data_IF_206347695397
#
_entry.id   IF_206347695397
#
_cell.length_a   1.000
_cell.length_b   1.000
_cell.length_c   1.000
_cell.angle_alpha   90.00
_cell.angle_beta   90.00
_cell.angle_gamma   90.00
#
_symmetry.space_group_name_H-M   'P 1'
#
loop_
_entity.id
_entity.type
_entity.pdbx_description
1 polymer ?
#
# COMPACT_ATOMS: atom_id res chain seq x y z
N UNK A 1 23.78 -23.36 -1.93
CA UNK A 1 22.43 -22.01 -1.93
C UNK A 1 21.81 -22.49 -2.40
N UNK A 2 20.06 -22.81 -2.03
CA UNK A 2 19.27 -23.44 -3.30
C UNK A 2 18.76 -21.83 -4.14
N UNK A 3 19.15 -21.73 -5.52
CA UNK A 3 18.71 -20.96 -6.42
C UNK A 3 17.57 -20.32 -6.26
N UNK A 4 16.60 -20.52 -5.59
CA UNK A 4 15.27 -20.67 -5.15
C UNK A 4 15.55 -19.25 -3.81
N UNK A 5 16.69 -19.50 -3.12
CA UNK A 5 16.27 -19.08 -1.92
C UNK A 5 17.17 -17.07 -1.91
N UNK A 6 17.30 -16.92 -3.24
CA UNK A 6 18.34 -15.68 -3.82
C UNK A 6 16.81 -14.77 -4.28
N UNK A 7 16.02 -15.31 -4.75
CA UNK A 7 14.83 -14.34 -5.42
C UNK A 7 13.87 -13.70 -4.49
N UNK A 8 13.84 -14.32 -2.80
CA UNK A 8 12.78 -13.13 -1.98
C UNK A 8 13.91 -12.64 -1.26
N UNK A 9 15.38 -12.68 -1.64
CA UNK A 9 15.99 -11.98 -0.36
C UNK A 9 15.84 -10.51 0.01
N UNK A 10 15.70 -9.77 -1.52
CA UNK A 10 15.29 -8.63 -0.76
C UNK A 10 14.45 -8.32 0.27
N UNK A 11 13.19 -9.19 0.00
CA UNK A 11 12.40 -9.07 1.38
C UNK A 11 12.57 -9.16 2.83
N UNK A 12 13.31 -10.78 2.61
CA UNK A 12 14.30 -11.24 3.45
C UNK A 12 14.97 -9.58 4.26
N UNK A 13 15.42 -8.95 3.66
CA UNK A 13 16.56 -7.81 4.41
C UNK A 13 15.45 -6.62 5.46
N UNK A 14 14.28 -6.67 4.71
CA UNK A 14 13.93 -5.83 5.17
C UNK A 14 12.92 -6.44 6.69
N UNK A 15 12.56 -7.91 6.79
CA UNK A 15 12.18 -8.64 7.49
C UNK A 15 12.86 -8.80 9.21
N UNK A 16 14.10 -8.81 8.56
CA UNK A 16 15.63 -9.12 9.48
C UNK A 16 15.97 -7.89 10.01
N UNK A 17 15.87 -6.36 8.72
CA UNK A 17 16.30 -5.28 9.50
C UNK A 17 14.91 -5.19 10.38
N UNK A 18 13.85 -5.31 10.41
CA UNK A 18 12.61 -4.59 11.49
C UNK A 18 13.45 -5.51 12.69
N UNK A 19 13.85 -7.03 12.93
CA UNK A 19 14.57 -7.72 14.30
C UNK A 19 15.47 -6.69 14.49
N UNK A 20 16.09 -6.37 13.51
CA UNK A 20 18.00 -5.52 13.67
C UNK A 20 17.52 -4.36 14.81
N UNK A 21 16.62 -3.87 14.00
CA UNK A 21 16.45 -2.17 14.73
C UNK A 21 15.27 -2.37 16.15
N UNK A 22 14.65 -3.56 16.16
CA UNK A 22 14.46 -3.76 17.44
C UNK A 22 15.49 -4.02 18.53
N UNK A 23 16.60 -5.19 18.17
CA UNK A 23 17.34 -5.76 19.01
C UNK A 23 18.75 -4.48 19.38
N UNK A 24 19.14 -4.19 18.20
CA UNK A 24 19.71 -3.11 17.92
C UNK A 24 19.42 -1.75 19.24
N UNK A 25 18.36 -1.35 19.84
CA UNK A 25 18.11 -0.75 20.40
C UNK A 25 17.54 -1.26 22.11
N UNK A 26 17.07 -2.38 22.17
CA UNK A 26 17.33 -3.66 23.04
C UNK A 26 18.53 -3.57 24.29
N UNK A 27 19.29 -4.19 23.19
CA UNK A 27 20.59 -4.25 23.68
C UNK A 27 21.80 -2.79 24.12
N UNK A 28 21.59 -1.91 23.52
CA UNK A 28 22.56 -0.91 23.61
C UNK A 28 21.67 0.58 23.72
N UNK A 29 21.77 1.52 24.11
CA UNK A 29 20.77 2.89 24.22
C UNK A 29 21.79 3.18 23.03
N UNK A 30 21.59 3.49 22.14
CA UNK A 30 22.25 3.35 20.58
C UNK A 30 21.15 4.91 20.05
N UNK A 31 22.60 5.57 19.74
CA UNK A 31 22.43 6.58 19.16
C UNK A 31 20.82 6.86 17.66
N UNK A 32 20.80 8.09 18.20
CA UNK A 32 19.38 8.01 16.97
C UNK A 32 20.11 8.49 15.43
N UNK A 33 21.25 8.52 15.41
CA UNK A 33 21.90 8.60 14.37
C UNK A 33 22.14 7.09 13.58
N UNK A 34 22.89 6.44 14.56
CA UNK A 34 23.39 4.73 14.13
C UNK A 34 21.76 3.74 13.74
N UNK A 35 20.87 4.47 14.54
CA UNK A 35 18.97 3.68 13.69
C UNK A 35 18.86 4.12 12.45
N UNK A 36 19.50 5.40 12.10
CA UNK A 36 18.53 5.86 10.96
C UNK A 36 19.99 5.54 9.94
N UNK A 37 21.15 5.53 10.17
CA UNK A 37 22.29 4.61 9.46
C UNK A 37 21.75 3.50 8.83
N UNK A 38 21.68 2.29 10.02
CA UNK A 38 21.04 1.11 9.79
C UNK A 38 19.92 0.87 8.79
N UNK A 39 18.41 1.45 8.91
CA UNK A 39 17.32 1.62 8.18
C UNK A 39 17.89 2.25 7.04
N UNK A 40 18.75 3.21 6.40
CA UNK A 40 18.95 3.51 5.30
C UNK A 40 19.82 2.82 4.45
N UNK A 41 20.68 1.89 5.41
CA UNK A 41 21.37 1.20 4.53
C UNK A 41 20.95 -0.62 4.15
N UNK A 42 19.63 -0.66 5.27
CA UNK A 42 18.71 -2.09 5.08
C UNK A 42 17.83 -1.44 3.85
N UNK A 43 17.45 -0.39 3.90
CA UNK A 43 16.43 -0.08 2.48
C UNK A 43 17.45 0.19 1.21
N UNK A 44 18.81 0.29 1.39
CA UNK A 44 19.73 0.73 0.29
C UNK A 44 19.80 -0.90 -0.82
N UNK A 45 20.42 -1.41 0.61
CA UNK A 45 20.55 -3.05 -0.01
C UNK A 45 19.45 -3.57 -0.14
N UNK A 46 18.33 -3.00 0.23
CA UNK A 46 17.05 -4.19 -0.28
C UNK A 46 16.64 -3.37 -1.75
N UNK A 47 16.46 -2.11 -2.28
CA UNK A 47 16.28 -1.40 -3.38
C UNK A 47 18.10 -2.01 -4.33
N UNK A 48 18.79 -2.39 -4.14
CA UNK A 48 19.95 -2.73 -5.26
C UNK A 48 20.08 -4.05 -5.14
N UNK A 49 19.68 -5.11 -4.08
CA UNK A 49 19.40 -6.16 -4.58
C UNK A 49 18.29 -6.16 -5.34
N UNK A 50 17.25 -6.42 -4.99
CA UNK A 50 16.17 -5.83 -6.18
C UNK A 50 16.50 -5.71 -7.44
N UNK A 51 17.45 -4.59 -7.73
CA UNK A 51 17.28 -4.08 -8.73
C UNK A 51 18.77 -5.15 -9.73
N UNK A 52 19.32 -5.65 -9.24
CA UNK A 52 20.43 -6.54 -9.38
C UNK A 52 19.62 -8.00 -9.95
N UNK A 53 18.64 -8.44 -9.66
CA UNK A 53 17.79 -9.72 -9.50
C UNK A 53 17.41 -9.63 -11.36
N UNK A 54 18.19 -10.41 -12.20
CA UNK A 54 18.24 -10.46 -13.70
C UNK A 54 17.70 -11.97 -14.02
N UNK A 55 17.52 -12.31 -13.21
CA UNK A 55 17.08 -13.70 -13.75
C UNK A 55 15.62 -13.46 -12.82
N UNK A 56 14.57 -13.34 -14.02
CA UNK A 56 13.27 -13.51 -13.67
C UNK A 56 12.27 -14.73 -13.59
N UNK A 57 13.24 -15.87 -12.39
CA UNK A 57 12.52 -16.82 -12.58
C UNK A 57 10.95 -16.44 -11.84
N UNK A 58 9.96 -17.17 -11.78
CA UNK A 58 8.77 -17.73 -11.37
C UNK A 58 8.75 -18.91 -9.88
N UNK A 59 9.59 -17.54 -8.79
CA UNK A 59 9.52 -18.50 -7.51
C UNK A 59 8.25 -18.40 -7.15
N UNK A 60 7.71 -19.88 -6.70
CA UNK A 60 6.37 -19.49 -5.89
C UNK A 60 6.09 -20.00 -4.71
N UNK A 61 6.12 -19.81 -3.91
CA UNK A 61 6.29 -19.73 -2.35
C UNK A 61 4.52 -20.52 -1.82
N UNK A 62 4.57 -21.81 -1.79
CA UNK A 62 3.31 -22.43 -1.39
C UNK A 62 2.31 -21.79 -2.31
N UNK A 63 2.15 -21.86 -3.53
CA UNK A 63 1.10 -21.05 -4.32
C UNK A 63 0.88 -19.84 -4.23
N UNK A 64 1.30 -19.12 -2.88
CA UNK A 64 0.38 -18.16 -2.81
C UNK A 64 1.16 -16.59 -2.32
N UNK A 65 2.39 -16.79 -2.57
CA UNK A 65 3.79 -15.81 -3.72
C UNK A 65 3.99 -16.03 -4.51
N UNK A 66 4.06 -15.33 -5.85
CA UNK A 66 5.13 -15.71 -7.34
C UNK A 66 5.69 -13.92 -6.93
N UNK A 67 7.38 -14.42 -7.13
CA UNK A 67 8.06 -13.49 -7.19
C UNK A 67 8.25 -13.28 -8.25
N UNK A 68 8.41 -12.13 -9.30
CA UNK A 68 8.23 -11.98 -10.76
C UNK A 68 8.59 -10.45 -11.02
N UNK A 69 8.67 -10.15 -12.58
CA UNK A 69 9.56 -8.67 -12.91
C UNK A 69 7.78 -8.05 -12.29
N UNK A 70 6.54 -7.96 -12.21
CA UNK A 70 5.68 -7.35 -11.57
C UNK A 70 5.89 -6.88 -10.29
N UNK A 71 5.95 -8.03 -9.36
CA UNK A 71 6.74 -7.77 -8.12
C UNK A 71 7.49 -7.28 -7.27
N UNK A 72 9.02 -7.38 -8.25
CA UNK A 72 10.42 -6.72 -8.33
C UNK A 72 9.93 -5.28 -8.76
N UNK A 73 9.61 -5.36 -9.91
CA UNK A 73 9.19 -3.40 -10.10
C UNK A 73 8.53 -2.84 -8.81
N UNK A 74 7.61 -3.32 -8.53
CA UNK A 74 6.68 -2.52 -7.56
C UNK A 74 7.91 -2.68 -6.09
N UNK A 75 8.57 -3.64 -5.42
CA UNK A 75 9.18 -3.85 -4.43
C UNK A 75 10.37 -2.82 -4.47
N UNK A 76 11.00 -2.42 -6.06
CA UNK A 76 11.66 -1.76 -6.36
C UNK A 76 10.96 0.07 -5.52
N UNK A 77 9.91 0.56 -6.20
CA UNK A 77 9.26 1.55 -6.14
C UNK A 77 9.23 1.65 -4.47
N UNK A 78 8.85 0.65 -3.82
CA UNK A 78 8.61 0.77 -2.26
C UNK A 78 9.62 1.05 -1.53
N UNK A 79 10.63 0.23 -1.95
CA UNK A 79 11.82 0.76 -0.96
C UNK A 79 12.69 1.72 -1.69
N UNK A 80 12.42 2.68 -2.78
CA UNK A 80 12.82 3.85 -3.37
C UNK A 80 12.02 4.35 -2.18
N UNK A 81 10.48 4.38 -2.32
CA UNK A 81 10.29 5.34 -1.40
C UNK A 81 10.49 5.49 0.30
N UNK A 82 10.77 4.25 0.85
CA UNK A 82 11.23 3.64 1.89
C UNK A 82 12.71 4.73 2.40
N UNK A 83 13.46 4.21 1.51
CA UNK A 83 14.66 5.12 1.61
C UNK A 83 14.74 6.56 1.83
N UNK A 84 13.95 7.40 0.91
CA UNK A 84 13.58 8.74 1.07
C UNK A 84 12.92 8.98 2.19
N UNK A 85 12.00 8.02 2.69
CA UNK A 85 11.27 8.17 4.37
C UNK A 85 11.92 8.18 5.26
N UNK A 86 13.22 7.03 4.87
CA UNK A 86 14.14 7.05 6.62
C UNK A 86 15.06 8.02 6.53
N UNK A 87 15.61 8.68 4.76
CA UNK A 87 16.40 9.60 5.01
C UNK A 87 15.69 11.27 6.05
N UNK A 88 13.99 11.58 5.23
CA UNK A 88 13.27 12.78 5.86
C UNK A 88 13.53 12.17 7.37
N UNK A 89 13.42 11.01 7.88
CA UNK A 89 12.98 10.52 9.45
C UNK A 89 14.13 11.06 10.30
N UNK A 90 15.39 11.31 9.49
CA UNK A 90 16.38 11.52 10.43
C UNK A 90 16.04 12.93 11.09
N UNK A 91 16.16 13.74 10.60
CA UNK A 91 16.16 15.02 10.81
C UNK A 91 14.66 15.23 11.52
N UNK A 92 13.60 14.27 11.49
CA UNK A 92 12.31 14.54 12.69
C UNK A 92 11.98 13.93 13.75
N UNK A 93 13.12 12.45 13.80
CA UNK A 93 13.22 12.01 15.06
C UNK A 93 14.05 12.42 15.79
N UNK A 94 15.19 13.38 15.98
CA UNK A 94 16.13 13.57 16.36
C UNK A 94 16.15 14.21 17.55
N UNK A 95 14.41 15.23 17.57
CA UNK A 95 14.15 15.94 18.85
C UNK A 95 12.97 14.86 19.69
N UNK A 96 12.70 13.54 19.36
CA UNK A 96 11.34 12.71 19.86
C UNK A 96 12.45 11.43 20.12
N UNK A 97 11.64 10.80 21.03
CA UNK A 97 12.02 10.12 22.38
C UNK A 97 12.21 8.71 21.93
N UNK A 98 11.69 7.83 21.00
CA UNK A 98 11.68 6.66 20.61
C UNK A 98 11.78 6.45 18.79
N UNK A 99 12.80 6.76 18.12
CA UNK A 99 12.92 6.81 16.74
C UNK A 99 13.14 5.53 16.21
N UNK A 100 13.19 4.29 17.00
CA UNK A 100 13.52 2.53 16.62
C UNK A 100 12.22 2.30 16.05
N UNK A 101 11.19 2.78 17.25
CA UNK A 101 9.87 2.51 16.52
C UNK A 101 9.33 3.46 15.17
N UNK A 102 9.81 3.96 14.36
CA UNK A 102 9.48 4.98 13.49
C UNK A 102 10.21 4.02 12.59
N UNK A 103 11.29 3.81 12.58
CA UNK A 103 12.15 2.85 11.58
C UNK A 103 11.32 1.85 11.67
N UNK A 104 11.46 0.92 12.11
CA UNK A 104 10.93 -0.56 12.28
C UNK A 104 9.47 -0.32 11.45
N UNK A 105 8.47 0.69 11.55
CA UNK A 105 7.37 0.57 11.22
C UNK A 105 7.59 0.99 9.48
N UNK A 106 8.42 2.04 9.24
CA UNK A 106 8.50 2.21 7.97
C UNK A 106 8.92 0.44 7.28
N UNK A 107 10.07 0.39 7.50
CA UNK A 107 11.00 -1.39 7.11
C UNK A 107 9.73 -1.94 7.32
N UNK A 108 8.83 -2.59 8.13
CA UNK A 108 7.55 -3.20 7.75
C UNK A 108 6.68 -3.15 7.20
N UNK A 109 6.12 -2.01 6.57
CA UNK A 109 5.32 -1.33 5.80
C UNK A 109 5.61 -1.54 4.45
N UNK A 110 6.92 -1.22 4.46
CA UNK A 110 7.57 -1.81 2.81
C UNK A 110 7.72 -3.32 2.91
N UNK A 111 7.93 -4.29 3.58
CA UNK A 111 8.47 -5.38 3.52
C UNK A 111 7.05 -6.10 3.22
N UNK A 112 5.58 -5.85 3.83
CA UNK A 112 4.38 -6.20 3.85
C UNK A 112 3.85 -5.45 2.64
N UNK A 113 4.04 -4.46 1.85
CA UNK A 113 3.86 -3.83 0.49
C UNK A 113 4.43 -4.74 -0.50
N UNK A 114 5.44 -4.92 -0.73
CA UNK A 114 6.51 -6.19 -1.31
C UNK A 114 6.13 -7.24 -1.13
N UNK A 115 4.86 -7.66 -0.06
CA UNK A 115 4.47 -8.98 -0.13
C UNK A 115 2.78 -9.31 -1.18
N UNK A 116 2.29 -7.28 -1.14
CA UNK A 116 1.17 -7.28 -1.72
C UNK A 116 1.62 -7.71 -3.38
N UNK A 117 2.46 -6.99 -4.03
CA UNK A 117 2.96 -7.10 -5.18
C UNK A 117 3.27 -8.53 -5.51
N UNK A 118 3.74 -9.72 -4.63
CA UNK A 118 3.81 -10.65 -5.26
C UNK A 118 2.47 -11.70 -4.53
N UNK A 119 1.57 -11.11 -4.13
CA UNK A 119 0.57 -12.09 -3.86
C UNK A 119 -0.19 -12.90 -5.01
N UNK A 120 -0.61 -13.92 -5.13
CA UNK A 120 -1.32 -14.47 -5.87
C UNK A 120 -2.76 -14.84 -5.40
N UNK A 121 -2.84 -15.00 -4.24
CA UNK A 121 -4.12 -15.05 -3.30
C UNK A 121 -5.01 -13.94 -2.70
N UNK A 122 -6.42 -13.80 -3.24
CA UNK A 122 -6.25 -12.68 -2.38
C UNK A 122 -7.04 -12.80 -0.58
N UNK A 123 -6.92 -13.85 0.08
CA UNK A 123 -6.86 -13.53 1.25
C UNK A 123 -5.41 -12.89 1.53
N UNK A 124 -4.02 -14.05 1.18
CA UNK A 124 -3.20 -13.82 1.82
C UNK A 124 -2.80 -12.06 0.91
N UNK A 125 -3.06 -11.84 -0.23
CA UNK A 125 -3.27 -10.19 -0.13
C UNK A 125 -3.75 -9.16 0.45
N UNK A 126 -5.09 -9.27 1.01
CA UNK A 126 -5.50 -8.78 2.20
C UNK A 126 -4.77 -9.15 3.52
N UNK A 127 -4.29 -9.83 3.64
CA UNK A 127 -3.65 -9.54 5.06
C UNK A 127 -2.45 -8.80 5.40
N UNK A 128 -1.97 -9.07 4.02
CA UNK A 128 -0.71 -8.33 3.84
C UNK A 128 -1.06 -6.61 3.59
N UNK A 129 -1.99 -6.62 2.74
CA UNK A 129 -2.37 -5.17 2.71
C UNK A 129 -2.89 -4.68 4.20
N UNK A 130 -3.09 -5.49 4.75
CA UNK A 130 -3.90 -5.10 6.18
C UNK A 130 -2.15 -4.44 7.41
N UNK A 131 -1.59 -5.35 6.89
CA UNK A 131 -0.08 -5.54 7.88
C UNK A 131 0.25 -4.27 7.50
N UNK A 132 0.91 -3.57 6.29
CA UNK A 132 1.30 -2.63 6.19
C UNK A 132 0.24 -1.45 5.99
N UNK A 133 -0.64 -1.42 6.10
CA UNK A 133 -1.88 -0.40 6.61
C UNK A 133 -1.89 -0.05 7.81
N UNK A 134 -1.82 -0.94 9.09
CA UNK A 134 -2.01 -0.55 10.26
C UNK A 134 -0.15 -0.55 10.35
N UNK A 135 0.35 -0.52 9.52
CA UNK A 135 1.78 0.08 9.96
C UNK A 135 1.60 1.94 9.55
N UNK A 136 0.90 2.02 8.59
CA UNK A 136 1.25 3.74 8.25
C UNK A 136 -0.06 4.45 9.04
N UNK A 137 -0.82 3.31 9.95
CA UNK A 137 -1.93 4.56 10.83
C UNK A 137 -0.97 4.96 12.16
N UNK A 138 0.26 3.35 12.38
CA UNK A 138 1.14 4.21 13.64
C UNK A 138 2.15 5.03 13.31
N UNK A 139 2.70 5.20 12.27
CA UNK A 139 3.36 5.60 11.68
C UNK A 139 2.83 7.34 11.87
N UNK A 140 1.34 7.47 11.72
CA UNK A 140 0.34 8.64 11.42
C UNK A 140 0.61 9.23 12.83
N UNK A 141 0.21 8.29 13.50
CA UNK A 141 0.14 8.67 15.34
C UNK A 141 1.38 8.50 15.71
N UNK A 142 2.34 8.89 15.13
CA UNK A 142 3.90 8.85 16.19
C UNK A 142 3.87 9.66 17.23
N UNK A 143 3.20 11.55 16.25
CA UNK A 143 3.12 12.26 17.13
C UNK A 143 2.16 12.42 18.42
N UNK A 144 1.94 11.63 18.57
CA UNK A 144 0.66 11.14 19.68
C UNK A 144 0.24 12.68 20.44
N UNK A 145 0.92 13.16 20.94
CA UNK A 145 0.58 14.17 22.01
C UNK A 145 0.19 15.58 21.46
N UNK A 146 0.53 15.76 19.95
CA UNK A 146 0.09 16.81 19.20
C UNK A 146 -1.47 16.20 18.64
N UNK A 147 -2.76 17.29 18.89
CA UNK A 147 -3.95 17.55 18.67
C UNK A 147 -3.92 16.48 16.94
N UNK A 148 -3.01 17.01 16.28
CA UNK A 148 -3.42 17.07 15.05
C UNK A 148 -2.79 15.74 14.53
N UNK A 149 -2.13 15.21 14.96
CA UNK A 149 -1.25 14.22 14.48
C UNK A 149 -2.01 12.69 15.25
N UNK A 150 -2.59 13.19 16.17
CA UNK A 150 -3.68 12.18 16.92
C UNK A 150 -5.14 12.11 15.93
N UNK A 151 -5.38 13.16 15.65
CA UNK A 151 -6.96 13.33 15.25
C UNK A 151 -6.47 12.74 13.87
N UNK A 152 -5.59 13.26 13.01
CA UNK A 152 -5.30 12.46 11.47
C UNK A 152 -5.33 10.82 11.76
N UNK A 153 -4.66 10.52 13.03
CA UNK A 153 -4.48 8.76 12.98
C UNK A 153 -6.03 8.42 13.44
N UNK A 154 -6.79 8.83 13.74
CA UNK A 154 -7.98 8.12 14.49
C UNK A 154 -8.87 8.41 12.95
N UNK A 155 -9.02 9.73 12.51
CA UNK A 155 -9.90 9.73 11.02
C UNK A 155 -9.40 8.31 10.06
N UNK A 156 -7.36 8.65 9.94
CA UNK A 156 -7.41 7.77 8.77
C UNK A 156 -7.89 5.82 9.46
N UNK A 157 -7.58 5.88 10.79
CA UNK A 157 -8.17 4.45 11.04
C UNK A 157 -9.29 4.06 10.78
N UNK A 158 -9.93 4.92 11.34
CA UNK A 158 -11.70 4.65 11.22
C UNK A 158 -12.32 4.28 10.05
N UNK A 159 -12.12 5.21 9.26
CA UNK A 159 -12.37 5.50 7.50
C UNK A 159 -12.00 3.71 6.81
N UNK A 160 -10.73 4.02 7.28
CA UNK A 160 -9.50 2.86 6.53
C UNK A 160 -10.27 1.39 7.17
N UNK A 161 -10.79 1.25 8.69
CA UNK A 161 -11.14 -0.16 9.07
C UNK A 161 -12.50 -0.37 8.04
N UNK A 162 -13.06 0.30 7.90
CA UNK A 162 -14.39 0.46 7.23
C UNK A 162 -14.00 0.07 5.74
N UNK A 163 -13.17 0.58 5.09
CA UNK A 163 -12.61 0.36 3.98
C UNK A 163 -12.05 -1.46 3.73
N UNK A 164 -11.48 -1.58 5.28
CA UNK A 164 -10.79 -3.23 4.93
C UNK A 164 -11.56 -3.98 5.00
N UNK A 165 -13.16 -3.49 5.87
CA UNK A 165 -13.98 -4.41 5.83
C UNK A 165 -15.15 -4.49 4.89
N UNK A 166 -15.21 -3.74 3.59
CA UNK A 166 -15.83 -3.84 2.77
C UNK A 166 -14.66 -4.26 1.57
N UNK A 167 -13.65 -4.35 1.60
CA UNK A 167 -12.69 -5.20 0.86
C UNK A 167 -12.88 -6.72 1.28
N UNK A 168 -13.05 -6.63 2.27
CA UNK A 168 -12.82 -8.18 2.74
C UNK A 168 -14.15 -8.75 2.83
N UNK A 169 -15.14 -8.29 2.51
CA UNK A 169 -16.59 -8.70 2.47
C UNK A 169 -16.61 -8.92 0.33
N UNK A 170 -16.36 -8.14 -0.45
CA UNK A 170 -15.94 -8.45 -1.14
C UNK A 170 -14.89 -9.57 -1.80
N UNK A 171 -13.84 -9.79 -1.03
CA UNK A 171 -13.19 -10.99 -0.78
C UNK A 171 -14.05 -12.54 -0.93
N UNK A 172 -14.75 -12.42 0.08
CA UNK A 172 -15.82 -12.83 0.62
C UNK A 172 -17.15 -13.66 -0.01
N UNK A 173 -17.57 -12.37 -0.67
CA UNK A 173 -18.33 -12.45 -2.02
C UNK A 173 -17.93 -13.42 -3.55
N UNK A 174 -16.44 -12.79 -3.78
CA UNK A 174 -16.12 -13.67 -4.76
C UNK A 174 -15.41 -14.86 -4.53
N UNK A 175 -15.36 -14.85 -2.98
CA UNK A 175 -14.89 -16.63 -2.50
C UNK A 175 -16.28 -17.38 -3.08
N UNK A 176 -17.40 -16.84 -2.89
CA UNK A 176 -18.56 -17.83 -2.56
C UNK A 176 -19.06 -18.09 -4.50
N UNK A 177 -19.03 -17.27 -4.86
CA UNK A 177 -18.87 -17.18 -6.11
C UNK A 177 -18.33 -18.00 -7.40
N UNK A 178 -17.21 -18.04 -6.92
CA UNK A 178 -16.16 -18.56 -8.06
C UNK A 178 -15.40 -20.20 -7.28
N UNK A 179 -15.57 -20.23 -5.92
CA UNK A 179 -15.30 -21.38 -5.34
C UNK A 179 -13.67 -20.76 -4.99
N UNK A 180 -12.79 -20.08 -5.30
CA UNK A 180 -11.24 -19.80 -5.46
C UNK A 180 -11.10 -18.19 -4.92
N UNK A 181 -10.00 -18.69 -4.07
CA UNK A 181 -9.03 -16.95 -3.71
C UNK A 181 -8.07 -16.80 -4.33
N UNK A 182 -7.69 -17.41 -5.49
CA UNK A 182 -6.74 -17.51 -6.33
C UNK A 182 -7.07 -16.31 -7.37
N UNK A 183 -5.66 -15.02 -7.42
CA UNK A 183 -5.98 -13.71 -8.58
C UNK A 183 -5.19 -14.71 -10.06
N UNK A 184 -6.52 -15.08 -10.32
CA UNK A 184 -6.52 -15.85 -11.63
C UNK A 184 -7.38 -15.51 -12.67
N UNK A 185 -7.67 -15.71 -14.27
CA UNK A 185 -8.86 -15.56 -14.90
C UNK A 185 -9.73 -16.62 -13.95
N UNK A 186 -11.20 -15.71 -14.09
CA UNK A 186 -12.38 -16.70 -13.34
C UNK A 186 -12.64 -17.63 -15.08
N UNK A 187 -12.50 -18.85 -14.80
CA UNK A 187 -12.76 -20.22 -15.22
C UNK A 187 -13.58 -21.27 -14.55
N UNK A 188 -14.01 -20.90 -13.35
CA UNK A 188 -14.98 -21.66 -12.60
C UNK A 188 -16.42 -21.28 -13.20
N UNK A 189 -17.25 -22.19 -12.55
CA UNK A 189 -18.65 -22.01 -12.19
C UNK A 189 -19.21 -20.92 -11.31
N UNK A 190 -20.05 -20.14 -12.02
CA UNK A 190 -19.88 -18.78 -11.12
C UNK A 190 -21.40 -19.30 -10.54
N UNK A 191 -21.36 -19.59 -9.45
CA UNK A 191 -22.56 -19.82 -8.02
C UNK A 191 -23.26 -18.54 -7.97
N UNK A 192 -24.54 -18.55 -8.01
CA UNK A 192 -24.90 -17.51 -7.63
C UNK A 192 -25.22 -16.25 -8.94
N UNK A 193 -24.44 -16.23 -9.83
CA UNK A 193 -25.09 -15.45 -11.08
C UNK A 193 -24.01 -14.33 -10.98
N UNK A 194 -24.09 -13.80 -12.17
CA UNK A 194 -23.31 -12.40 -12.51
C UNK A 194 -23.49 -11.11 -11.90
N UNK A 195 -24.79 -11.21 -10.81
CA UNK A 195 -25.18 -10.13 -9.95
C UNK A 195 -24.17 -10.21 -8.81
N UNK A 196 -24.06 -11.32 -8.17
CA UNK A 196 -23.19 -11.59 -6.83
C UNK A 196 -21.77 -10.91 -6.97
N UNK A 197 -20.92 -11.24 -8.80
CA UNK A 197 -19.97 -10.86 -9.25
C UNK A 197 -19.65 -9.60 -9.36
N UNK A 198 -20.60 -8.94 -9.44
CA UNK A 198 -21.06 -6.99 -9.91
C UNK A 198 -20.93 -6.69 -8.69
N UNK A 199 -21.66 -7.28 -7.52
CA UNK A 199 -21.45 -6.54 -6.47
C UNK A 199 -20.16 -7.31 -5.58
N UNK A 200 -19.50 -7.79 -5.56
CA UNK A 200 -18.23 -8.42 -5.12
C UNK A 200 -17.11 -7.32 -5.83
N UNK A 201 -17.11 -7.06 -7.05
CA UNK A 201 -16.24 -6.28 -7.58
C UNK A 201 -16.06 -4.83 -7.07
N UNK A 202 -17.70 -4.59 -7.30
CA UNK A 202 -17.92 -2.86 -6.61
C UNK A 202 -17.58 -2.58 -5.46
N UNK A 203 -17.58 -3.59 -4.43
CA UNK A 203 -16.79 -3.15 -2.98
C UNK A 203 -15.57 -4.06 -2.80
N UNK A 204 -14.83 -4.48 -3.85
CA UNK A 204 -13.36 -4.25 -4.27
C UNK A 204 -12.85 -2.16 -4.60
N UNK A 205 -14.04 -2.17 -5.67
CA UNK A 205 -13.30 -0.94 -6.23
C UNK A 205 -13.53 0.15 -4.80
N UNK A 206 -14.57 0.29 -4.51
CA UNK A 206 -15.07 1.45 -3.23
C UNK A 206 -13.92 0.98 -2.22
N UNK A 207 -13.93 -0.28 -1.98
CA UNK A 207 -12.44 -0.72 -0.78
C UNK A 207 -11.09 -0.10 -1.15
N UNK A 208 -10.66 -0.52 -2.48
CA UNK A 208 -9.23 -0.08 -3.03
C UNK A 208 -9.18 1.50 -3.15
N UNK A 209 -10.64 1.88 -3.92
CA UNK A 209 -10.92 3.49 -4.24
C UNK A 209 -10.31 4.21 -2.80
N UNK A 210 -10.92 3.70 -1.77
CA UNK A 210 -10.57 4.49 -0.61
C UNK A 210 -9.02 4.51 -0.26
N UNK A 211 -7.99 3.62 -0.48
CA UNK A 211 -7.11 3.45 -0.55
C UNK A 211 -5.90 4.15 -1.55
N UNK A 212 -6.47 4.31 -2.74
CA UNK A 212 -5.85 5.15 -3.84
C UNK A 212 -6.21 6.95 -3.52
N UNK A 213 -7.31 7.05 -2.52
CA UNK A 213 -7.92 8.39 -2.24
C UNK A 213 -8.54 8.76 -3.54
N UNK A 214 -9.06 7.77 -4.22
CA UNK A 214 -10.02 8.10 -5.34
C UNK A 214 -11.52 9.04 -4.76
N UNK A 215 -11.93 9.94 -5.59
CA UNK A 215 -13.27 10.39 -5.28
C UNK A 215 -14.19 9.24 -5.76
N UNK A 216 -15.29 9.16 -4.52
CA UNK A 216 -15.69 9.76 -3.59
C UNK A 216 -15.47 9.43 -2.39
N UNK A 217 -14.29 8.22 -2.45
CA UNK A 217 -13.28 7.88 -1.25
C UNK A 217 -12.49 8.64 -0.65
N UNK A 218 -12.00 9.74 -0.88
CA UNK A 218 -10.74 10.14 -0.80
C UNK A 218 -10.89 10.97 0.29
N UNK A 219 -11.99 11.48 1.26
CA UNK A 219 -12.07 12.10 2.44
C UNK A 219 -11.03 12.01 3.70
N UNK A 220 -10.35 11.36 3.32
CA UNK A 220 -9.42 11.07 4.48
C UNK A 220 -7.88 11.82 4.25
N UNK A 221 -8.03 11.77 3.29
CA UNK A 221 -6.21 12.22 2.84
C UNK A 221 -6.62 13.73 2.90
N UNK A 222 -7.06 14.75 2.94
CA UNK A 222 -6.13 16.13 3.24
C UNK A 222 -5.77 16.02 5.11
N UNK A 223 -6.64 15.69 5.57
CA UNK A 223 -6.41 15.78 7.08
C UNK A 223 -5.50 14.67 7.71
N UNK A 224 -5.23 13.66 6.85
CA UNK A 224 -4.41 12.87 7.49
C UNK A 224 -3.00 13.57 6.89
N UNK A 225 -2.77 14.25 6.00
CA UNK A 225 -1.25 14.44 5.38
C UNK A 225 -0.86 15.60 6.23
N UNK A 226 -2.21 16.79 6.12
CA UNK A 226 -1.84 17.91 7.68
C UNK A 226 -1.08 17.82 9.02
N UNK A 227 -2.19 16.52 9.40
CA UNK A 227 -2.08 16.02 10.90
C UNK A 227 -0.99 15.27 10.63
N UNK A 228 -0.16 14.44 9.78
CA UNK A 228 1.01 13.58 10.11
C UNK A 228 2.17 14.06 9.76
N UNK A 229 2.95 13.14 10.58
CA UNK A 229 4.89 13.70 10.30
C UNK A 229 5.07 13.92 8.82
N UNK A 230 5.78 14.75 8.85
CA UNK A 230 6.06 14.83 7.41
C UNK A 230 6.78 13.54 6.67
N UNK A 231 7.69 13.36 7.17
CA UNK A 231 8.26 11.79 6.57
C UNK A 231 7.12 10.31 6.37
N UNK A 232 6.13 10.40 7.13
CA UNK A 232 4.96 9.60 7.12
C UNK A 232 3.99 9.76 5.52
N UNK A 233 3.91 11.35 5.84
CA UNK A 233 3.13 12.18 4.61
C UNK A 233 3.84 11.89 3.10
N UNK A 234 4.85 12.01 3.01
CA UNK A 234 5.89 11.33 1.88
C UNK A 234 5.60 9.65 1.49
N UNK A 235 5.88 9.20 2.34
CA UNK A 235 5.37 7.49 2.70
C UNK A 235 3.81 7.51 2.36
N UNK A 236 3.22 8.26 2.57
CA UNK A 236 1.81 7.80 2.28
C UNK A 236 1.36 7.88 0.93
N UNK A 237 2.12 9.34 0.46
CA UNK A 237 1.71 9.89 -1.07
C UNK A 237 2.23 9.14 -1.75
N UNK A 238 3.42 8.10 -1.63
CA UNK A 238 4.09 7.54 -2.79
C UNK A 238 3.96 5.97 -2.39
N UNK A 239 4.67 5.26 -1.47
CA UNK A 239 4.31 4.03 -1.47
C UNK A 239 3.06 3.29 -1.14
N UNK A 240 2.26 3.76 0.27
CA UNK A 240 0.77 3.65 0.19
C UNK A 240 0.05 3.56 -1.05
N UNK A 241 -0.28 4.29 -1.56
CA UNK A 241 -0.83 4.98 -2.98
C UNK A 241 -0.37 3.62 -3.75
N UNK A 242 0.61 4.07 -4.16
CA UNK A 242 1.10 2.57 -5.27
C UNK A 242 0.88 1.34 -4.73
N UNK A 243 1.04 0.90 -3.74
CA UNK A 243 0.34 -0.24 -3.36
C UNK A 243 -0.85 -0.76 -3.62
N UNK A 244 -1.84 0.00 -3.34
CA UNK A 244 -3.35 0.42 -3.60
C UNK A 244 -3.07 0.16 -5.11
N UNK A 245 -2.85 0.89 -5.81
CA UNK A 245 -2.54 0.92 -7.45
C UNK A 245 -2.09 -0.63 -7.57
N UNK A 246 -0.96 -0.98 -7.28
CA UNK A 246 -0.34 -2.38 -7.30
C UNK A 246 -1.83 -3.86 -7.52
N UNK A 247 -2.58 -3.70 -6.31
CA UNK A 247 -3.10 -4.17 -6.15
C UNK A 247 -4.62 -4.63 -6.95
N UNK A 248 -4.94 -3.39 -7.20
CA UNK A 248 -6.19 -3.12 -8.06
C UNK A 248 -5.76 -3.61 -9.54
N UNK A 249 -4.26 -2.84 -10.17
CA UNK A 249 -3.70 -3.79 -11.61
C UNK A 249 -4.25 -4.96 -11.51
N UNK A 250 -3.48 -5.91 -10.49
CA UNK A 250 -3.05 -7.20 -10.17
C UNK A 250 -4.58 -7.55 -10.29
N UNK A 251 -5.65 -7.32 -9.38
CA UNK A 251 -7.13 -8.34 -9.49
C UNK A 251 -7.80 -8.21 -10.56
N UNK A 252 -7.77 -6.85 -11.42
CA UNK A 252 -8.40 -6.30 -12.68
C UNK A 252 -8.23 -6.83 -13.70
N UNK A 253 -6.54 -6.56 -13.98
CA UNK A 253 -5.83 -7.40 -15.17
C UNK A 253 -6.38 -9.08 -14.92
N UNK A 254 -6.17 -9.62 -14.25
CA UNK A 254 -6.43 -11.24 -14.08
C UNK A 254 -7.75 -11.41 -14.03
N UNK A 255 -8.44 -10.97 -12.86
CA UNK A 255 -10.21 -11.18 -13.05
C UNK A 255 -10.72 -10.39 -14.08
N UNK A 256 -10.76 -8.91 -14.06
CA UNK A 256 -11.59 -7.86 -14.20
C UNK A 256 -12.01 -8.73 -16.08
N UNK A 257 -11.18 -9.62 -16.90
CA UNK A 257 -11.70 -9.53 -18.40
C UNK A 257 -12.64 -10.79 -18.16
N UNK A 258 -12.50 -11.54 -17.56
CA UNK A 258 -13.81 -12.30 -16.93
C UNK A 258 -15.08 -11.89 -16.71
N UNK A 259 -15.26 -10.93 -16.16
CA UNK A 259 -16.31 -9.94 -16.11
C UNK A 259 -16.64 -9.23 -16.59
N UNK A 260 -17.59 -9.45 -17.83
CA UNK A 260 -17.86 -8.58 -18.97
C UNK A 260 -18.57 -7.02 -18.64
N UNK A 261 -19.40 -7.35 -17.37
CA UNK A 261 -20.80 -6.44 -17.10
C UNK A 261 -20.50 -6.51 -15.56
N UNK A 262 -20.06 -4.84 -14.38
CA UNK A 262 -20.54 -4.83 -13.53
C UNK A 262 -21.96 -4.17 -13.72
N UNK A 263 -22.84 -4.73 -13.00
CA UNK A 263 -24.60 -4.28 -13.09
C UNK A 263 -25.04 -3.63 -14.37
N UNK A 264 -24.23 -4.63 -15.64
CA UNK A 264 -24.62 -3.48 -16.93
C UNK A 264 -23.85 -3.12 -17.72
N UNK A 265 -22.56 -2.48 -16.59
CA UNK A 265 -21.89 -1.67 -17.13
C UNK A 265 -20.66 -2.43 -17.41
N UNK A 266 -19.57 -1.49 -18.22
CA UNK A 266 -17.92 -2.28 -18.47
C UNK A 266 -17.54 -1.55 -17.23
N UNK A 267 -16.51 -2.41 -16.76
CA UNK A 267 -15.94 -2.36 -15.62
C UNK A 267 -14.72 -0.74 -15.94
N UNK A 268 -14.27 -1.27 -16.77
CA UNK A 268 -13.20 0.19 -17.51
C UNK A 268 -14.12 1.56 -17.69
N UNK A 269 -15.23 1.50 -18.13
CA UNK A 269 -16.36 2.86 -17.77
C UNK A 269 -16.30 3.39 -16.24
N UNK A 270 -16.23 2.33 -15.21
CA UNK A 270 -16.47 2.54 -13.75
C UNK A 270 -14.96 3.20 -13.85
N UNK A 271 -13.98 2.47 -14.23
CA UNK A 271 -12.26 3.21 -13.65
C UNK A 271 -12.54 4.72 -14.58
N UNK A 272 -13.07 4.75 -15.56
CA UNK A 272 -12.94 6.09 -16.43
C UNK A 272 -13.77 7.20 -16.17
N UNK A 273 -14.51 6.63 -15.12
CA UNK A 273 -16.03 8.31 -14.48
C UNK A 273 -15.13 7.99 -13.14
N UNK A 274 -14.59 7.10 -12.45
CA UNK A 274 -13.99 7.63 -11.11
C UNK A 274 -12.33 8.23 -11.28
N UNK A 275 -11.85 8.18 -12.09
CA UNK A 275 -10.76 8.98 -12.81
C UNK A 275 -10.82 10.44 -13.29
N UNK A 276 -12.11 10.51 -14.11
CA UNK A 276 -12.95 12.28 -14.49
C UNK A 276 -12.95 13.29 -13.02
N UNK A 277 -13.28 12.28 -11.97
CA UNK A 277 -14.21 12.97 -11.16
C UNK A 277 -12.90 12.95 -9.95
N UNK A 278 -11.38 12.36 -10.03
CA UNK A 278 -10.96 12.45 -9.29
C UNK A 278 -10.05 13.55 -9.62
N UNK A 279 -9.16 13.65 -10.79
CA UNK A 279 -9.12 14.42 -11.28
C UNK A 279 -9.33 15.92 -11.33
N UNK A 280 -10.67 15.93 -11.53
CA UNK A 280 -11.67 17.01 -11.23
C UNK A 280 -11.56 17.58 -10.00
N UNK A 281 -12.01 16.98 -9.27
CA UNK A 281 -12.32 17.59 -7.71
C UNK A 281 -10.79 17.83 -7.24
N UNK A 282 -10.14 16.91 -7.22
CA UNK A 282 -8.73 17.19 -7.08
C UNK A 282 -7.73 18.30 -7.00
N UNK A 283 -7.87 18.71 -8.86
CA UNK A 283 -7.34 19.87 -9.31
C UNK A 283 -8.13 21.15 -8.75
N UNK A 284 -9.23 20.83 -8.68
CA UNK A 284 -10.24 22.32 -8.37
C UNK A 284 -10.24 22.62 -6.79
N UNK A 285 -10.04 21.26 -6.01
CA UNK A 285 -10.15 21.94 -4.67
C UNK A 285 -8.48 21.71 -4.32
N UNK A 286 -7.63 22.06 -4.97
CA UNK A 286 -6.20 22.08 -4.82
C UNK A 286 -6.56 23.78 -5.16
N UNK A 287 -6.67 24.51 -6.09
CA UNK A 287 -7.00 26.19 -5.93
C UNK A 287 -7.48 26.86 -4.96
N UNK A 288 -8.08 26.19 -3.81
CA UNK A 288 -8.74 27.07 -3.26
C UNK A 288 -8.22 26.58 -1.55
N UNK A 289 -7.33 25.67 -1.69
CA UNK A 289 -6.44 25.35 -0.46
C UNK A 289 -5.28 26.45 0.09
N UNK A 290 -5.20 26.85 1.30
CA UNK A 290 -4.67 27.93 1.81
C UNK A 290 -2.78 27.32 2.70
N UNK A 291 -3.26 25.62 2.91
CA UNK A 291 -2.02 25.07 3.93
C UNK A 291 -1.60 24.28 2.64
N UNK A 292 -0.50 24.59 2.80
CA UNK A 292 0.64 24.23 1.60
C UNK A 292 0.53 22.23 1.52
N UNK A 293 0.31 21.99 2.98
CA UNK A 293 0.10 20.42 3.44
C UNK A 293 -1.19 20.09 2.65
N UNK A 294 -2.48 20.67 2.81
CA UNK A 294 -3.83 20.42 2.12
C UNK A 294 -3.91 20.00 0.60
N UNK A 295 -3.16 21.44 -0.17
CA UNK A 295 -2.71 21.36 -1.49
C UNK A 295 -1.99 20.26 -1.90
N UNK A 296 -0.88 19.53 -1.50
CA UNK A 296 0.12 18.30 -1.82
C UNK A 296 -1.23 17.25 -1.76
N UNK A 297 -1.72 17.33 -0.71
CA UNK A 297 -2.62 15.94 -0.87
C UNK A 297 -3.84 16.06 -1.55
N UNK A 298 -4.28 17.03 -2.20
CA UNK A 298 -5.73 17.46 -3.01
C UNK A 298 -4.83 17.17 -4.80
N UNK A 299 -3.19 17.80 -4.58
CA UNK A 299 -2.67 17.31 -5.91
C UNK A 299 -2.54 15.92 -5.76
N UNK A 300 -2.29 15.21 -4.58
CA UNK A 300 -2.26 13.71 -4.76
C UNK A 300 -3.04 12.48 -4.79
N UNK A 301 -4.69 13.32 -4.89
CA UNK A 301 -5.74 12.76 -5.15
C UNK A 301 -6.11 13.25 -6.81
N UNK A 302 -5.73 14.03 -7.11
CA UNK A 302 -5.27 14.40 -8.92
C UNK A 302 -4.35 13.45 -9.20
N UNK A 303 -3.34 13.51 -9.16
CA UNK A 303 -2.66 12.49 -9.59
C UNK A 303 -3.13 11.00 -9.24
N UNK A 304 -3.86 10.89 -8.77
CA UNK A 304 -4.46 9.09 -8.14
C UNK A 304 -5.54 9.17 -9.32
N UNK A 305 -6.26 9.94 -9.78
CA UNK A 305 -7.50 9.87 -11.08
C UNK A 305 -6.58 9.84 -12.78
N UNK A 306 -5.10 10.56 -12.71
CA UNK A 306 -4.54 10.56 -14.22
C UNK A 306 -3.90 8.94 -13.88
N UNK A 307 -3.79 8.11 -12.78
CA UNK A 307 -3.00 6.52 -12.90
C UNK A 307 -4.58 6.03 -13.29
N UNK A 308 -5.32 6.40 -12.63
CA UNK A 308 -6.79 5.41 -13.32
C UNK A 308 -7.06 5.70 -14.61
N UNK A 309 -6.55 6.42 -15.71
CA UNK A 309 -6.87 6.46 -16.88
C UNK A 309 -6.43 5.53 -17.44
N UNK A 310 -5.02 5.04 -16.65
CA UNK A 310 -4.10 4.11 -17.57
C UNK A 310 -4.27 2.69 -17.64
#
# INVERSE_FOLDING_TARGET
MDPGTLDYSPILVLLVGVVAVFTQDLVRENSKTTLAITSVTLTLVCLISTLLVTTHTHLSVGGVFVFNSYSFFFTAVFSASALLACIQSSAYTETKSNPFEFYALILAATAAMSFVAAATNLMALFVVFEAATVSTYAMTAYSRRQKSSAEAAIKFFVVGAVSSGIILYGISLLYIATGSLNISPITTIIHGGSQLLSVAFILLIAGFGFKVAAVPFHMWLPDTYEGAPYPTTSFLSSASKVMGFAALVKIFFYMGPSVTAIAGLDWRLIFAALALLTMTLGNLAALVQTSFKRLLAYSSISQSGYILIG
#
